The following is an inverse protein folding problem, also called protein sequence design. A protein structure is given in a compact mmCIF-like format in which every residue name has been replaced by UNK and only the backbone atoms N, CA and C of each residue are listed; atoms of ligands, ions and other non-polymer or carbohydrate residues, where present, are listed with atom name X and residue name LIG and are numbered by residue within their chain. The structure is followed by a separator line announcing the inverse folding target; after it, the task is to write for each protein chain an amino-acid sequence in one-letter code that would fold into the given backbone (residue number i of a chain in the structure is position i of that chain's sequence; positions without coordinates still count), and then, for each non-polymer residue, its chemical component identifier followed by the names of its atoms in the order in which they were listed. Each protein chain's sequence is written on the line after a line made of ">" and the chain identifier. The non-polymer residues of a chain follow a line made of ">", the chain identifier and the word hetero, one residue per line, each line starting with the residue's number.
data_IF_213054609792
#
_entry.id   IF_213054609792
#
_cell.length_a   1.000
_cell.length_b   1.000
_cell.length_c   1.000
_cell.angle_alpha   90.00
_cell.angle_beta   90.00
_cell.angle_gamma   90.00
#
_symmetry.space_group_name_H-M   'P 1'
#
loop_
_entity.id
_entity.type
_entity.pdbx_description
1 polymer ?
#
# COMPACT_ATOMS: atom_id res chain seq x y z
N UNK A 1 46.68 18.13 5.02
CA UNK A 1 45.40 18.68 4.21
C UNK A 1 44.03 17.21 4.11
N UNK A 2 43.42 17.20 4.61
CA UNK A 2 42.23 16.18 4.68
C UNK A 2 41.06 16.45 3.13
N UNK A 3 41.13 15.30 2.27
CA UNK A 3 39.94 15.99 1.47
C UNK A 3 38.31 15.82 2.16
N UNK A 4 37.69 16.62 1.54
CA UNK A 4 36.87 17.07 2.53
C UNK A 4 35.47 15.73 1.85
N UNK A 5 34.50 14.77 2.94
CA UNK A 5 33.68 14.20 2.12
C UNK A 5 32.73 14.79 1.32
N UNK A 6 32.25 14.77 0.07
CA UNK A 6 31.05 15.35 -0.57
C UNK A 6 29.75 14.52 -0.17
N UNK A 7 29.30 15.10 0.70
CA UNK A 7 27.48 14.53 0.96
C UNK A 7 27.31 14.40 -0.17
N UNK A 8 26.67 13.06 -0.50
CA UNK A 8 25.65 13.00 -1.77
C UNK A 8 24.09 13.33 -1.00
N UNK A 9 23.95 15.07 -1.84
CA UNK A 9 22.77 15.67 -1.48
C UNK A 9 21.72 14.86 -2.61
N UNK A 10 21.09 13.46 -1.71
CA UNK A 10 20.05 13.10 -2.22
C UNK A 10 19.09 13.82 -2.62
N UNK A 11 18.26 14.01 -3.73
CA UNK A 11 17.16 14.76 -4.34
C UNK A 11 15.85 14.54 -3.29
N UNK A 12 15.37 15.15 -1.95
CA UNK A 12 14.40 15.53 -1.43
C UNK A 12 13.34 14.99 -2.19
N UNK A 13 12.48 14.39 -2.22
CA UNK A 13 11.17 13.89 -3.05
C UNK A 13 10.45 15.18 -3.13
N UNK A 14 9.57 15.50 -4.09
CA UNK A 14 8.92 16.90 -4.32
C UNK A 14 7.83 17.11 -3.51
N UNK A 15 7.37 17.59 -2.63
CA UNK A 15 6.49 17.87 -2.06
C UNK A 15 5.40 16.87 -2.95
N UNK A 16 4.26 16.68 -2.04
CA UNK A 16 2.83 16.13 -2.79
C UNK A 16 1.93 17.10 -3.28
N UNK A 17 0.98 16.21 -4.11
CA UNK A 17 0.39 17.62 -5.00
C UNK A 17 -0.79 18.44 -3.98
N UNK A 18 -0.44 17.83 -2.90
CA UNK A 18 -1.75 18.89 -1.89
C UNK A 18 -1.52 18.56 -0.45
N UNK A 19 -1.90 19.13 0.78
CA UNK A 19 -2.02 18.44 1.93
C UNK A 19 -2.58 17.12 1.78
N UNK A 20 -3.38 16.37 1.04
CA UNK A 20 -3.96 15.26 1.16
C UNK A 20 -5.07 15.00 2.34
N UNK A 21 -5.91 16.40 2.75
CA UNK A 21 -7.47 16.05 3.70
C UNK A 21 -7.93 15.21 2.82
N UNK A 22 -8.74 14.54 3.92
CA UNK A 22 -10.18 13.58 3.19
C UNK A 22 -11.12 13.84 4.16
N UNK A 23 -12.40 14.51 3.29
CA UNK A 23 -13.42 14.31 4.06
C UNK A 23 -14.68 13.63 3.14
N UNK A 24 -15.47 12.77 4.00
CA UNK A 24 -16.19 12.00 3.76
C UNK A 24 -17.40 12.22 4.77
N UNK A 25 -18.72 12.86 3.94
CA UNK A 25 -19.64 13.14 4.58
C UNK A 25 -21.32 12.56 4.08
N UNK A 26 -21.46 11.76 4.63
CA UNK A 26 -23.13 10.65 4.82
C UNK A 26 -22.91 10.79 3.39
N UNK A 27 -21.81 9.67 3.36
CA UNK A 27 -21.59 8.63 2.27
C UNK A 27 -22.58 7.57 2.07
N UNK A 28 -23.30 7.37 0.61
CA UNK A 28 -23.73 6.36 0.48
C UNK A 28 -23.57 5.70 -0.92
N UNK A 29 -23.72 4.50 -0.75
CA UNK A 29 -23.64 3.63 -2.12
C UNK A 29 -24.17 2.11 -2.40
N UNK A 30 -24.65 1.79 -3.26
CA UNK A 30 -25.14 0.87 -3.56
C UNK A 30 -24.92 0.20 -4.96
N UNK A 31 -24.00 -1.20 -5.19
CA UNK A 31 -23.84 -1.36 -6.38
C UNK A 31 -24.89 -2.09 -6.99
N UNK A 32 -25.78 -2.31 -6.64
CA UNK A 32 -27.21 -2.62 -6.93
C UNK A 32 -28.31 -1.84 -6.13
N UNK A 33 -29.83 -1.06 -6.40
CA UNK A 33 -30.40 -0.77 -5.51
C UNK A 33 -31.24 -1.50 -4.57
N UNK A 34 -31.14 -2.99 -4.89
CA UNK A 34 -31.81 -4.01 -3.80
C UNK A 34 -30.87 -3.96 -2.77
N UNK A 35 -29.49 -3.79 -2.59
CA UNK A 35 -28.41 -4.14 -1.61
C UNK A 35 -27.69 -2.92 -1.40
N UNK A 36 -28.20 -1.98 -0.15
CA UNK A 36 -27.64 -0.73 0.01
C UNK A 36 -26.16 -1.53 0.65
N UNK A 37 -25.16 -1.05 0.36
CA UNK A 37 -23.68 -1.44 0.81
C UNK A 37 -23.29 -0.49 1.35
N UNK A 38 -22.75 0.70 1.29
CA UNK A 38 -22.47 1.94 2.45
C UNK A 38 -24.25 2.99 2.50
N UNK A 39 -24.06 2.76 3.98
CA UNK A 39 -25.55 3.37 4.61
C UNK A 39 -25.28 4.71 4.72
N UNK A 40 -24.28 5.13 5.57
CA UNK A 40 -24.23 6.39 6.01
C UNK A 40 -22.52 6.77 6.79
N UNK A 41 -21.37 6.76 5.49
CA UNK A 41 -20.28 6.56 6.35
C UNK A 41 -19.56 8.29 6.47
N UNK A 42 -19.59 8.72 7.72
CA UNK A 42 -18.80 10.15 7.71
C UNK A 42 -17.33 9.96 8.49
N UNK A 43 -16.62 10.48 7.90
CA UNK A 43 -14.86 9.67 8.32
C UNK A 43 -13.81 11.74 7.84
N UNK A 44 -13.36 11.61 8.51
CA UNK A 44 -12.39 13.27 8.68
C UNK A 44 -10.80 12.39 8.60
N UNK A 45 -10.07 12.74 7.37
CA UNK A 45 -8.70 12.32 7.81
C UNK A 45 -7.59 13.07 7.71
N UNK A 46 -6.77 13.93 8.31
CA UNK A 46 -5.60 14.81 8.35
C UNK A 46 -4.69 14.58 7.44
N UNK A 47 -4.06 15.18 7.16
CA UNK A 47 -3.29 15.29 6.48
C UNK A 47 -1.81 14.18 6.87
N UNK A 48 -1.30 13.68 6.26
CA UNK A 48 -0.29 12.70 6.79
C UNK A 48 -0.39 11.46 7.03
N UNK A 49 -2.20 11.24 7.90
CA UNK A 49 -1.95 10.44 8.44
C UNK A 49 -2.10 8.62 7.60
N UNK A 50 -2.12 7.93 8.61
CA UNK A 50 -2.74 6.55 8.47
C UNK A 50 -3.56 6.08 8.57
N UNK A 51 -4.38 5.90 7.46
CA UNK A 51 -6.03 5.13 8.34
C UNK A 51 -5.73 3.47 7.40
N UNK A 52 -5.81 2.73 8.66
CA UNK A 52 -5.71 1.35 8.23
C UNK A 52 -7.50 0.71 8.28
N UNK A 53 -8.01 0.09 7.23
CA UNK A 53 -9.18 -0.60 6.98
C UNK A 53 -9.18 -2.03 7.53
N UNK A 54 -9.91 -1.99 8.28
CA UNK A 54 -9.98 -3.54 8.73
C UNK A 54 -11.44 -4.11 8.61
N UNK A 55 -11.55 -5.25 8.97
CA UNK A 55 -12.98 -6.12 8.82
C UNK A 55 -13.07 -7.30 7.87
N UNK A 56 -14.40 -8.00 8.17
CA UNK A 56 -14.40 -9.22 7.60
C UNK A 56 -14.27 -9.21 5.85
N UNK A 57 -14.08 -10.17 5.04
CA UNK A 57 -14.54 -9.94 3.56
C UNK A 57 -15.89 -9.76 3.33
N UNK A 58 -15.93 -8.91 2.41
CA UNK A 58 -17.07 -8.20 1.89
C UNK A 58 -17.65 -7.17 3.19
N UNK A 59 -17.03 -6.85 4.08
CA UNK A 59 -17.96 -5.55 4.53
C UNK A 59 -17.43 -4.26 3.99
N UNK A 60 -17.04 -4.25 2.64
CA UNK A 60 -17.02 -2.92 1.92
C UNK A 60 -15.89 -2.28 2.06
N UNK A 61 -14.57 -3.04 2.61
CA UNK A 61 -13.36 -2.34 2.78
C UNK A 61 -12.69 -1.81 1.67
N UNK A 62 -12.36 -2.41 0.11
CA UNK A 62 -12.53 -2.39 -0.82
C UNK A 62 -13.34 -1.61 -1.93
N UNK A 63 -14.70 -1.48 -1.69
CA UNK A 63 -15.44 -0.20 -1.85
C UNK A 63 -15.10 0.98 -1.62
N UNK A 64 -15.02 1.16 -0.36
CA UNK A 64 -14.55 2.72 0.46
C UNK A 64 -13.50 3.44 -0.43
N UNK A 65 -12.32 1.96 -0.57
CA UNK A 65 -11.20 2.87 -1.17
C UNK A 65 -11.90 3.17 -2.97
N UNK A 66 -12.30 2.37 -3.90
CA UNK A 66 -13.09 2.63 -4.81
C UNK A 66 -14.16 3.67 -4.59
N UNK A 67 -14.50 4.51 -4.16
CA UNK A 67 -15.47 5.43 -3.75
C UNK A 67 -14.31 6.86 -4.06
N UNK A 68 -12.83 6.58 -3.17
CA UNK A 68 -12.09 7.31 -3.11
C UNK A 68 -11.33 7.52 -4.30
N UNK A 69 -11.82 7.10 -5.38
CA UNK A 69 -10.92 7.17 -6.58
C UNK A 69 -11.88 6.90 -7.42
N UNK A 70 -13.14 7.34 -7.12
CA UNK A 70 -13.84 7.65 -7.77
C UNK A 70 -14.35 6.74 -9.33
N UNK A 71 -13.80 5.77 -8.92
CA UNK A 71 -14.53 4.26 -9.86
C UNK A 71 -15.72 4.30 -10.49
N UNK A 72 -16.21 4.59 -8.99
CA UNK A 72 -18.16 4.73 -9.03
C UNK A 72 -18.61 5.88 -8.80
N UNK A 73 -19.77 6.61 -8.85
CA UNK A 73 -20.47 7.82 -8.22
C UNK A 73 -21.44 7.28 -7.11
N UNK A 74 -21.17 8.55 -6.03
CA UNK A 74 -22.36 8.02 -4.85
C UNK A 74 -23.81 8.31 -4.92
N UNK A 75 -24.61 7.31 -4.42
CA UNK A 75 -25.77 7.75 -4.77
C UNK A 75 -26.31 8.46 -3.44
N UNK A 76 -25.39 8.92 -2.47
CA UNK A 76 -25.49 10.15 -1.77
C UNK A 76 -24.29 10.48 -0.93
N UNK A 77 -24.22 11.80 -0.12
CA UNK A 77 -23.54 12.58 0.61
C UNK A 77 -22.06 13.06 -0.22
N UNK A 78 -20.61 12.82 -0.05
CA UNK A 78 -19.87 13.89 -0.55
C UNK A 78 -18.39 13.31 -0.20
N UNK A 79 -17.32 12.95 -1.24
CA UNK A 79 -16.24 12.81 -1.14
C UNK A 79 -15.52 14.13 -1.17
N UNK A 80 -14.90 14.54 -0.75
CA UNK A 80 -13.78 16.03 -0.68
C UNK A 80 -12.22 15.49 -0.08
N UNK A 81 -11.53 15.83 -1.53
CA UNK A 81 -10.05 16.06 -1.29
C UNK A 81 -9.62 17.62 -1.59
N UNK A 82 -8.81 17.81 -0.44
CA UNK A 82 -8.25 19.31 0.11
C UNK A 82 -9.59 20.08 -0.44
N UNK A 83 -10.58 20.26 0.25
CA UNK A 83 -11.77 20.61 0.48
C UNK A 83 -12.65 21.05 -0.82
N UNK A 84 -12.21 20.24 -1.68
CA UNK A 84 -12.78 20.03 -3.45
C UNK A 84 -13.54 18.68 -3.68
N UNK A 85 -14.88 18.67 -3.67
CA UNK A 85 -15.83 17.38 -3.80
C UNK A 85 -15.26 17.05 -5.23
N UNK A 86 -15.05 15.51 -5.53
CA UNK A 86 -14.46 14.79 -6.16
C UNK A 86 -15.44 14.56 -7.28
N UNK A 87 -16.94 14.96 -7.14
CA UNK A 87 -18.01 14.61 -7.62
C UNK A 87 -17.48 15.75 -9.13
N UNK A 88 -17.19 17.13 -8.36
CA UNK A 88 -16.84 18.28 -9.27
C UNK A 88 -16.00 18.23 -10.36
N UNK A 89 -14.64 16.90 -9.90
CA UNK A 89 -13.19 17.55 -10.64
C UNK A 89 -13.40 16.42 -11.47
N UNK A 90 -12.80 16.41 -12.83
CA UNK A 90 -12.72 14.99 -13.68
C UNK A 90 -11.93 13.84 -13.00
N UNK A 91 -12.13 12.95 -13.32
CA UNK A 91 -11.32 11.46 -12.72
C UNK A 91 -10.06 11.74 -13.23
N UNK A 92 -9.74 11.99 -14.14
CA UNK A 92 -8.40 12.55 -14.53
C UNK A 92 -7.90 13.23 -13.15
N UNK A 93 -8.09 14.27 -12.67
CA UNK A 93 -7.73 15.49 -11.48
C UNK A 93 -7.57 14.66 -10.50
N UNK A 94 -8.59 13.43 -9.90
CA UNK A 94 -8.37 12.60 -8.89
C UNK A 94 -7.93 11.92 -8.72
N UNK A 95 -7.41 10.81 -9.81
CA UNK A 95 -6.86 9.79 -9.96
C UNK A 95 -5.32 10.39 -10.29
N UNK A 96 -4.96 12.43 -10.42
CA UNK A 96 -3.52 12.20 -10.31
C UNK A 96 -3.27 12.64 -8.49
N UNK A 97 -4.16 13.19 -8.04
CA UNK A 97 -3.85 13.18 -6.66
C UNK A 97 -4.07 11.38 -5.79
N UNK A 98 -4.57 10.82 -6.26
CA UNK A 98 -4.81 9.51 -5.26
C UNK A 98 -3.68 8.69 -6.02
N UNK A 99 -2.84 8.21 -5.38
CA UNK A 99 -1.73 6.44 -5.96
C UNK A 99 -2.22 5.46 -5.45
N UNK A 100 -2.69 4.39 -6.56
CA UNK A 100 -2.98 2.77 -6.00
C UNK A 100 -1.69 2.23 -5.80
N UNK A 101 -1.77 1.12 -5.07
CA UNK A 101 -0.58 -0.21 -5.02
C UNK A 101 -1.47 -1.41 -4.37
N UNK A 102 -1.76 -2.02 -5.70
CA UNK A 102 -2.23 -3.30 -5.75
C UNK A 102 -1.46 -4.57 -5.24
N UNK A 103 -2.11 -5.70 -4.49
CA UNK A 103 -1.91 -7.05 -4.04
C UNK A 103 -1.34 -7.58 -5.10
N UNK A 104 -1.90 -7.01 -6.65
CA UNK A 104 -1.46 -8.12 -7.52
C UNK A 104 -0.75 -6.58 -8.43
N UNK A 105 0.46 -6.99 -8.69
CA UNK A 105 0.90 -5.53 -9.07
C UNK A 105 1.03 -6.17 -10.93
N UNK A 106 0.04 -5.05 -12.06
CA UNK A 106 0.31 -5.17 -12.87
C UNK A 106 1.56 -4.16 -13.73
N UNK A 107 2.17 -4.86 -14.80
CA UNK A 107 2.97 -4.08 -15.57
C UNK A 107 2.71 -4.35 -17.22
N UNK A 108 3.04 -3.42 -17.40
CA UNK A 108 2.82 -3.34 -19.08
C UNK A 108 3.85 -4.38 -19.99
N UNK A 109 3.45 -4.83 -21.19
CA UNK A 109 4.66 -5.22 -21.51
C UNK A 109 5.25 -3.80 -22.70
N UNK A 110 7.31 -3.57 -21.41
CA UNK A 110 7.36 -2.71 -22.09
C UNK A 110 9.16 -2.72 -21.24
N UNK A 111 9.45 -1.36 -21.62
CA UNK A 111 10.68 -1.29 -20.70
C UNK A 111 10.31 -1.27 -19.37
N UNK A 112 11.80 -1.62 -18.32
CA UNK A 112 11.02 -1.26 -16.72
C UNK A 112 10.98 0.52 -16.46
N UNK A 113 11.81 1.32 -17.81
CA UNK A 113 11.57 2.92 -17.76
C UNK A 113 10.37 3.22 -17.93
N UNK A 114 9.50 3.01 -18.76
CA UNK A 114 8.38 3.22 -18.90
C UNK A 114 7.16 2.58 -18.75
N UNK A 115 7.25 1.46 -17.42
CA UNK A 115 6.80 0.83 -16.53
C UNK A 115 6.96 1.93 -15.36
N UNK A 116 8.02 2.05 -15.18
CA UNK A 116 7.76 3.12 -13.66
C UNK A 116 7.70 4.66 -13.95
N UNK A 117 7.48 4.94 -15.33
CA UNK A 117 7.56 6.20 -15.79
C UNK A 117 6.08 6.61 -16.11
N UNK A 118 5.33 5.22 -16.40
CA UNK A 118 3.63 5.61 -16.59
C UNK A 118 2.82 5.87 -15.44
N UNK A 119 3.77 5.85 -14.33
CA UNK A 119 3.30 6.69 -13.14
C UNK A 119 2.42 8.50 -13.15
N UNK A 120 4.01 8.90 -14.21
CA UNK A 120 4.27 10.42 -14.40
C UNK A 120 4.53 10.31 -15.72
N UNK A 121 4.03 10.54 -16.97
CA UNK A 121 4.10 10.25 -18.28
C UNK A 121 5.26 11.25 -18.84
N UNK A 122 5.79 12.46 -18.22
CA UNK A 122 6.27 13.58 -18.07
C UNK A 122 7.38 13.22 -17.45
N UNK A 123 7.95 12.72 -15.97
CA UNK A 123 9.02 12.62 -15.50
C UNK A 123 10.49 12.03 -16.41
N UNK A 124 11.30 12.81 -15.79
CA UNK A 124 12.51 12.71 -16.52
C UNK A 124 13.28 11.01 -15.82
N UNK A 125 14.26 10.83 -16.75
CA UNK A 125 15.43 9.68 -16.40
C UNK A 125 15.80 9.72 -15.06
N UNK A 126 16.02 10.81 -14.55
CA UNK A 126 16.70 11.19 -13.16
C UNK A 126 15.35 10.96 -12.18
N UNK A 127 14.42 10.84 -12.50
CA UNK A 127 13.26 11.41 -11.40
C UNK A 127 13.05 9.84 -11.33
N UNK A 128 13.13 9.02 -12.35
CA UNK A 128 12.54 7.42 -12.63
C UNK A 128 13.54 6.70 -11.93
N UNK A 129 15.15 6.72 -11.98
CA UNK A 129 16.01 6.18 -11.43
C UNK A 129 16.16 6.69 -9.92
N UNK A 130 15.51 7.95 -9.83
CA UNK A 130 15.41 8.21 -7.89
C UNK A 130 14.25 7.36 -7.83
N UNK A 131 13.05 7.62 -8.23
CA UNK A 131 12.33 6.44 -7.28
C UNK A 131 12.42 4.69 -7.58
N UNK A 132 12.99 4.26 -8.39
CA UNK A 132 13.93 3.44 -8.32
C UNK A 132 15.14 2.81 -6.86
N UNK A 133 15.56 4.27 -6.66
CA UNK A 133 16.54 3.59 -5.76
C UNK A 133 15.81 4.04 -4.42
N UNK A 134 14.37 4.93 -4.00
CA UNK A 134 13.53 5.28 -3.43
C UNK A 134 12.71 3.70 -2.83
N UNK A 135 12.79 2.78 -3.80
CA UNK A 135 12.16 1.69 -3.68
C UNK A 135 13.16 0.43 -3.35
N UNK A 136 13.98 0.87 -3.49
CA UNK A 136 15.08 0.03 -3.21
C UNK A 136 15.47 -1.29 -4.43
N UNK A 137 14.90 -1.04 -5.70
CA UNK A 137 14.84 -1.69 -6.66
C UNK A 137 16.03 -1.37 -7.73
N UNK A 138 16.50 0.09 -7.44
CA UNK A 138 17.89 0.45 -8.55
C UNK A 138 18.69 -0.41 -8.54
N UNK A 139 19.68 -0.91 -7.61
CA UNK A 139 20.38 -2.15 -7.92
C UNK A 139 20.28 -3.67 -8.39
N UNK A 140 18.35 -3.95 -7.85
CA UNK A 140 18.40 -5.12 -9.28
C UNK A 140 17.92 -4.96 -10.59
N UNK A 141 17.71 -3.60 -10.87
CA UNK A 141 17.47 -2.85 -12.75
C UNK A 141 19.14 -2.83 -13.10
N UNK A 142 20.00 -2.30 -12.31
CA UNK A 142 21.28 -2.10 -12.65
C UNK A 142 22.20 -3.69 -12.78
N UNK A 143 21.84 -4.56 -12.31
CA UNK A 143 21.77 -6.09 -12.23
C UNK A 143 21.66 -6.79 -13.75
N UNK A 144 20.58 -5.93 -14.15
CA UNK A 144 20.31 -6.45 -15.72
C UNK A 144 21.13 -6.50 -16.51
N UNK A 145 21.27 -7.45 -17.59
CA UNK A 145 21.82 -7.39 -18.41
C UNK A 145 21.62 -5.78 -19.74
N UNK A 146 20.36 -5.34 -19.64
CA UNK A 146 19.86 -4.24 -20.37
C UNK A 146 19.41 -2.60 -19.14
N UNK A 147 19.65 -3.36 -17.77
CA UNK A 147 19.52 -2.19 -16.93
C UNK A 147 18.03 -1.59 -17.27
N UNK A 148 17.37 -0.74 -16.99
CA UNK A 148 16.48 0.08 -16.91
C UNK A 148 15.24 -0.04 -18.44
N UNK A 149 16.29 -0.43 -19.87
CA UNK A 149 15.74 -0.67 -21.03
C UNK A 149 15.68 -2.18 -20.98
N UNK A 150 16.10 -3.15 -19.74
CA UNK A 150 15.20 -4.05 -20.24
C UNK A 150 13.62 -4.40 -20.17
N UNK A 151 13.13 -5.42 -21.34
CA UNK A 151 11.85 -5.44 -21.68
C UNK A 151 11.29 -6.10 -21.00
N UNK A 152 10.23 -5.98 -20.32
CA UNK A 152 9.22 -6.99 -19.56
C UNK A 152 8.66 -7.38 -20.80
N UNK A 153 8.23 -9.07 -20.29
CA UNK A 153 7.39 -9.91 -21.01
C UNK A 153 6.23 -9.53 -20.51
N UNK A 154 5.04 -10.10 -21.48
CA UNK A 154 3.43 -10.27 -20.91
C UNK A 154 3.40 -10.51 -19.87
N UNK A 155 2.90 -9.88 -18.95
CA UNK A 155 2.82 -10.12 -17.21
C UNK A 155 3.80 -9.91 -16.79
N UNK A 156 5.08 -9.35 -17.15
CA UNK A 156 6.29 -9.68 -16.24
C UNK A 156 6.86 -10.92 -16.05
N UNK A 157 6.45 -11.96 -16.77
CA UNK A 157 6.78 -13.13 -15.94
C UNK A 157 8.54 -13.55 -16.03
N UNK A 158 9.38 -12.36 -16.44
CA UNK A 158 10.84 -12.52 -16.71
C UNK A 158 11.42 -11.82 -15.26
N UNK A 159 10.78 -11.59 -14.44
CA UNK A 159 10.99 -10.96 -12.99
C UNK A 159 10.61 -11.61 -12.40
N UNK A 160 10.65 -11.78 -10.71
CA UNK A 160 10.04 -12.17 -9.23
C UNK A 160 8.77 -11.05 -9.15
N UNK A 161 7.86 -11.97 -8.10
CA UNK A 161 6.59 -10.96 -7.98
C UNK A 161 7.26 -9.97 -6.83
N UNK A 162 7.90 -10.37 -6.10
CA UNK A 162 8.69 -9.14 -5.47
C UNK A 162 9.31 -8.21 -5.90
N UNK A 163 10.40 -8.53 -7.08
CA UNK A 163 10.49 -7.32 -7.96
C UNK A 163 9.26 -6.33 -9.04
N UNK A 164 8.12 -7.33 -9.18
CA UNK A 164 7.28 -6.82 -9.97
C UNK A 164 6.42 -5.76 -8.94
N UNK A 165 6.37 -5.68 -7.39
CA UNK A 165 5.82 -5.00 -6.52
C UNK A 165 7.02 -4.37 -6.71
N UNK A 166 8.01 -4.06 -6.14
CA UNK A 166 9.02 -2.71 -6.11
C UNK A 166 8.78 -2.31 -7.19
N UNK A 167 8.64 -2.30 -8.31
CA UNK A 167 8.42 -1.62 -9.86
C UNK A 167 7.12 -1.22 -9.69
N UNK A 168 5.92 -1.68 -9.13
CA UNK A 168 4.79 -0.58 -8.96
C UNK A 168 4.81 0.00 -7.72
N UNK A 169 5.54 -0.25 -6.70
CA UNK A 169 5.79 0.95 -5.74
C UNK A 169 6.44 2.24 -6.16
N UNK A 170 7.70 1.99 -7.35
CA UNK A 170 8.41 2.89 -8.06
C UNK A 170 7.35 3.70 -8.72
N UNK A 171 6.44 3.03 -9.69
CA UNK A 171 6.04 3.72 -10.48
C UNK A 171 4.81 4.82 -9.36
N UNK A 172 4.50 4.05 -8.42
CA UNK A 172 3.67 5.54 -7.42
C UNK A 172 4.67 6.39 -6.49
N UNK A 173 5.83 6.20 -6.60
CA UNK A 173 6.55 7.39 -6.58
C UNK A 173 6.90 7.97 -7.45
N UNK A 174 7.11 8.07 -8.48
CA UNK A 174 7.21 8.90 -9.47
C UNK A 174 5.40 9.84 -9.69
N UNK A 175 4.72 9.43 -9.29
CA UNK A 175 3.18 9.89 -9.54
C UNK A 175 3.18 10.90 -8.27
N UNK A 176 3.83 10.64 -7.43
CA UNK A 176 4.03 11.81 -5.93
C UNK A 176 2.39 11.65 -5.80
N UNK A 177 1.33 10.98 -5.53
CA UNK A 177 0.22 11.47 -5.29
C UNK A 177 -0.47 12.13 -3.44
N UNK A 178 -0.79 13.35 -3.49
CA UNK A 178 -1.05 13.23 -2.26
C UNK A 178 -1.83 12.44 -1.31
N UNK A 179 -2.69 11.41 -1.76
CA UNK A 179 -3.58 10.53 -0.85
C UNK A 179 -2.82 9.01 -1.90
N UNK A 180 -2.93 7.77 -0.67
CA UNK A 180 -2.03 6.70 -0.97
C UNK A 180 -3.25 5.98 -0.60
N UNK A 181 -3.38 4.51 -1.63
CA UNK A 181 -4.39 3.78 -1.25
C UNK A 181 -3.43 2.64 -1.02
N UNK A 182 -3.51 1.42 -0.38
CA UNK A 182 -2.54 0.65 -0.12
C UNK A 182 -3.27 -0.41 0.18
N UNK A 183 -3.28 -1.37 -0.98
CA UNK A 183 -3.63 -2.97 -0.71
C UNK A 183 -2.88 -4.01 -0.71
N UNK A 184 -2.54 -3.99 0.94
CA UNK A 184 -1.45 -5.17 1.65
C UNK A 184 -1.54 -6.54 1.36
N UNK A 185 -1.61 -7.16 0.97
CA UNK A 185 -1.32 -8.71 0.89
C UNK A 185 0.00 -9.14 0.10
N UNK A 186 0.59 -9.98 1.08
CA UNK A 186 1.76 -10.25 0.38
C UNK A 186 1.93 -12.21 0.58
N UNK A 187 1.44 -12.71 -0.32
CA UNK A 187 1.57 -14.04 -0.15
C UNK A 187 2.18 -14.90 -1.02
N UNK A 188 3.27 -14.61 -1.40
CA UNK A 188 3.93 -15.18 -2.44
C UNK A 188 5.84 -14.23 -2.79
N UNK A 189 6.30 -14.32 -1.92
CA UNK A 189 7.67 -13.11 -2.10
C UNK A 189 8.15 -13.93 -0.74
N UNK A 190 9.96 -14.20 -1.29
CA UNK A 190 10.84 -14.38 -0.42
C UNK A 190 10.43 -13.07 0.81
N UNK A 191 11.28 -13.98 2.15
CA UNK A 191 11.56 -12.97 3.11
C UNK A 191 12.62 -11.57 2.86
N UNK A 192 13.50 -12.44 2.43
CA UNK A 192 14.44 -11.03 2.03
C UNK A 192 14.24 -9.69 1.20
N UNK A 193 12.66 -9.93 -0.02
CA UNK A 193 12.44 -9.07 -0.87
C UNK A 193 11.23 -8.56 -0.06
N UNK A 194 10.39 -9.45 0.84
CA UNK A 194 9.19 -8.68 1.36
C UNK A 194 9.77 -7.90 2.43
N UNK A 195 10.92 -7.76 2.91
CA UNK A 195 11.33 -6.99 4.15
C UNK A 195 11.42 -5.37 2.80
N UNK A 196 12.14 -5.96 1.90
CA UNK A 196 12.06 -4.46 0.98
C UNK A 196 11.55 -3.89 0.06
N UNK A 197 10.21 -4.73 0.28
CA UNK A 197 8.72 -4.15 -0.41
C UNK A 197 8.15 -3.05 0.76
N UNK A 198 8.44 -3.55 2.13
CA UNK A 198 7.84 -3.27 3.49
C UNK A 198 8.78 -1.75 3.33
N UNK A 199 9.90 -2.11 3.24
CA UNK A 199 10.36 -0.60 3.53
C UNK A 199 10.46 0.65 2.37
N UNK A 200 9.85 0.06 1.05
CA UNK A 200 9.46 0.85 -0.15
C UNK A 200 8.27 1.31 0.31
N UNK A 201 7.14 0.82 1.04
CA UNK A 201 6.10 0.86 1.42
C UNK A 201 6.19 2.14 2.06
N UNK A 202 6.73 1.70 3.60
CA UNK A 202 6.71 2.76 4.44
C UNK A 202 7.44 4.03 4.39
N UNK A 203 8.47 4.11 3.42
CA UNK A 203 9.13 5.32 2.37
C UNK A 203 8.30 5.99 1.38
N UNK A 204 7.41 5.26 0.62
CA UNK A 204 6.37 5.60 0.26
C UNK A 204 4.95 6.87 0.60
N UNK A 205 4.92 6.05 1.88
CA UNK A 205 4.15 6.46 3.10
C UNK A 205 4.23 8.01 3.68
N UNK A 206 5.59 8.18 4.02
CA UNK A 206 5.78 9.12 4.35
C UNK A 206 5.66 10.50 3.97
N UNK A 207 4.93 11.74 4.64
CA UNK A 207 4.21 13.02 4.12
C UNK A 207 2.70 12.87 3.41
N UNK A 208 2.83 11.59 2.95
CA UNK A 208 1.11 11.64 2.65
C UNK A 208 -0.16 10.63 3.57
N UNK A 209 -0.92 11.45 3.40
CA UNK A 209 -2.29 10.59 3.90
C UNK A 209 -2.61 9.36 3.15
N UNK A 210 -2.58 8.18 3.90
CA UNK A 210 -2.80 6.56 3.52
C UNK A 210 -4.04 5.93 3.96
N UNK A 211 -4.25 5.21 2.88
CA UNK A 211 -5.41 4.39 3.35
C UNK A 211 -5.20 2.73 3.02
N UNK A 212 -5.31 2.23 3.82
CA UNK A 212 -4.25 0.71 3.81
C UNK A 212 -5.35 -0.35 3.97
N UNK A 213 -5.76 -1.25 3.59
CA UNK A 213 -6.77 -2.24 3.84
C UNK A 213 -5.83 -3.32 3.91
N UNK A 214 -5.53 -3.23 5.76
CA UNK A 214 -4.03 -3.82 6.36
C UNK A 214 -4.60 -5.27 6.32
N UNK A 215 -3.85 -6.48 6.34
CA UNK A 215 -3.83 -7.78 6.65
C UNK A 215 -2.54 -8.26 7.90
N UNK A 216 -1.51 -7.29 7.94
CA UNK A 216 -0.65 -7.88 8.79
C UNK A 216 -1.35 -6.80 10.01
N UNK A 217 -0.84 -7.79 11.47
CA UNK A 217 -0.66 -6.63 12.60
C UNK A 217 -0.06 -5.44 12.75
N UNK A 218 1.13 -5.76 12.41
CA UNK A 218 2.14 -4.58 12.40
C UNK A 218 1.79 -3.17 11.99
N UNK A 219 1.22 -3.36 10.51
CA UNK A 219 -0.01 -2.11 9.74
C UNK A 219 -0.98 -1.37 10.27
N UNK A 220 -1.82 -2.27 11.34
CA UNK A 220 -2.80 -2.44 12.10
C UNK A 220 -2.24 -1.20 12.99
N UNK A 221 -1.32 -1.85 13.63
CA UNK A 221 -0.78 -1.27 14.74
C UNK A 221 -0.20 -0.20 15.07
N UNK A 222 0.56 0.46 13.74
CA UNK A 222 1.47 1.97 13.11
C UNK A 222 0.62 2.79 12.57
N UNK A 223 -0.55 2.55 12.67
CA UNK A 223 -1.79 3.91 11.74
C UNK A 223 -2.14 4.48 12.73
N UNK A 224 -1.86 5.76 12.37
CA UNK A 224 -2.68 6.55 13.51
C UNK A 224 -4.14 6.54 13.41
N UNK A 225 -5.17 6.27 12.89
CA UNK A 225 -6.47 5.52 12.70
C UNK A 225 -6.86 4.35 12.19
N UNK A 226 -7.75 3.75 12.89
CA UNK A 226 -8.16 2.27 12.50
C UNK A 226 -9.62 2.85 12.37
N UNK A 227 -10.01 2.01 11.14
CA UNK A 227 -11.35 2.26 11.24
C UNK A 227 -11.67 0.65 11.04
N UNK A 228 -12.81 0.21 11.73
CA UNK A 228 -13.23 -0.93 11.65
C UNK A 228 -14.71 -1.21 10.54
N UNK A 229 -14.89 -1.97 9.61
CA UNK A 229 -15.88 -1.57 9.03
C UNK A 229 -16.55 -3.27 8.88
N UNK A 230 -17.98 -3.11 9.07
CA UNK A 230 -18.48 -3.85 9.17
C UNK A 230 -20.15 -3.62 8.41
N UNK A 231 -20.05 -4.49 7.32
CA UNK A 231 -21.98 -4.59 6.71
C UNK A 231 -22.04 -3.00 6.42
N UNK A 232 -20.76 -2.78 5.32
CA UNK A 232 -20.96 -0.86 5.07
C UNK A 232 -20.90 0.08 5.95
N UNK A 233 -20.69 -0.10 7.50
CA UNK A 233 -20.41 1.30 8.20
C UNK A 233 -18.98 0.92 9.11
N UNK A 234 -18.69 1.74 9.37
CA UNK A 234 -17.57 2.25 10.18
C UNK A 234 -18.44 1.66 11.88
N UNK A 235 -17.96 0.38 12.32
CA UNK A 235 -18.72 0.45 13.12
C UNK A 235 -17.51 0.36 14.93
N UNK A 236 -16.41 0.67 14.20
CA UNK A 236 -15.44 1.04 15.58
C UNK A 236 -14.06 2.25 14.96
N UNK A 237 -14.14 3.40 15.36
CA UNK A 237 -12.66 3.66 14.99
C UNK A 237 -12.37 4.28 15.84
N UNK A 238 -10.37 4.77 16.04
CA UNK A 238 -9.76 4.91 17.18
C UNK A 238 -8.78 4.08 16.82
N UNK A 239 -7.09 4.99 17.48
CA UNK A 239 -5.81 4.10 17.83
C UNK A 239 -6.16 2.70 18.38
N UNK A 240 -4.71 1.92 18.15
CA UNK A 240 -5.00 0.62 18.01
C UNK A 240 -5.24 0.41 19.90
N UNK A 241 -4.40 1.03 20.69
CA UNK A 241 -4.51 1.13 21.93
C UNK A 241 -5.96 1.62 22.57
N UNK A 242 -6.86 2.69 22.13
CA UNK A 242 -8.41 2.74 22.34
C UNK A 242 -8.63 1.96 21.91
N UNK A 243 -8.94 0.99 20.63
CA UNK A 243 -9.67 0.11 20.70
C UNK A 243 -9.48 -1.02 21.33
N UNK A 244 -8.62 -1.20 21.44
CA UNK A 244 -8.06 -2.79 22.49
C UNK A 244 -9.34 -2.32 24.02
N UNK A 245 -8.39 -1.16 24.35
CA UNK A 245 -8.99 -0.83 25.52
C UNK A 245 -10.62 -0.82 25.71
N UNK A 246 -11.27 -0.62 24.24
CA UNK A 246 -12.60 -0.70 24.68
C UNK A 246 -13.23 -2.46 24.21
N UNK A 247 -12.49 -3.39 24.19
CA UNK A 247 -13.18 -4.27 24.22
C UNK A 247 -13.91 -4.83 23.19
N UNK A 248 -13.99 -4.35 21.96
CA UNK A 248 -15.40 -4.61 20.86
C UNK A 248 -14.51 -5.43 19.58
N UNK A 249 -14.87 -4.96 18.77
CA UNK A 249 -15.18 -5.87 17.62
C UNK A 249 -13.34 -5.74 17.16
N UNK A 250 -12.97 -4.85 17.48
CA UNK A 250 -11.02 -4.89 16.83
C UNK A 250 -10.72 -5.31 17.41
N UNK A 251 -10.88 -5.64 19.28
CA UNK A 251 -10.19 -6.48 19.96
C UNK A 251 -10.19 -7.96 20.14
N UNK A 252 -11.84 -8.18 19.31
CA UNK A 252 -11.28 -9.71 19.00
C UNK A 252 -10.83 -10.11 18.05
N UNK A 253 -10.87 -9.24 17.06
CA UNK A 253 -10.44 -9.78 15.50
C UNK A 253 -8.49 -10.16 15.96
N UNK A 254 -8.09 -8.64 16.57
CA UNK A 254 -6.65 -9.08 17.14
C UNK A 254 -6.16 -10.19 18.03
N UNK A 255 -6.92 -10.53 18.88
CA UNK A 255 -6.47 -11.65 19.62
C UNK A 255 -6.49 -12.81 18.58
N UNK A 256 -7.75 -12.99 17.90
CA UNK A 256 -7.85 -14.16 16.54
C UNK A 256 -7.10 -13.83 15.74
N UNK A 257 -6.15 -12.99 15.16
CA UNK A 257 -5.02 -12.58 14.51
C UNK A 257 -3.72 -13.08 15.09
N UNK A 258 -3.21 -12.42 15.72
CA UNK A 258 -2.31 -12.81 16.80
C UNK A 258 -2.24 -14.46 17.34
N UNK A 259 -2.91 -14.91 17.57
CA UNK A 259 -3.01 -16.61 17.86
C UNK A 259 -2.79 -16.81 16.29
N UNK A 260 -3.02 -16.74 14.96
CA UNK A 260 -2.70 -16.78 14.03
C UNK A 260 -1.63 -16.85 13.70
N UNK A 261 -1.25 -15.82 13.61
CA UNK A 261 0.57 -15.43 13.56
C UNK A 261 1.49 -15.87 14.72
N UNK A 262 1.13 -16.49 15.65
CA UNK A 262 2.21 -16.78 16.43
C UNK A 262 2.09 -18.24 16.50
N UNK A 263 1.02 -18.88 15.95
CA UNK A 263 1.29 -20.38 15.71
C UNK A 263 1.63 -20.29 14.11
N UNK A 264 1.64 -19.67 13.73
CA UNK A 264 2.09 -19.90 11.82
C UNK A 264 3.81 -20.09 12.65
N UNK A 265 4.08 -18.60 13.11
CA UNK A 265 5.64 -18.88 13.86
C UNK A 265 6.28 -19.72 14.62
N UNK A 266 5.65 -20.51 15.13
CA UNK A 266 6.15 -21.52 16.06
C UNK A 266 5.94 -22.74 14.87
N UNK A 267 5.43 -23.06 14.05
CA UNK A 267 5.53 -23.93 12.67
C UNK A 267 6.27 -24.10 12.15
N UNK A 268 6.33 -22.61 11.70
CA UNK A 268 8.09 -22.34 10.76
C UNK A 268 9.36 -22.76 11.74
N UNK A 269 9.32 -22.20 13.03
CA UNK A 269 10.22 -22.67 13.75
C UNK A 269 10.78 -24.09 14.06
N UNK A 270 9.29 -24.68 14.65
CA UNK A 270 9.66 -26.06 14.59
C UNK A 270 9.87 -26.93 12.70
N UNK A 271 9.81 -26.38 12.14
CA UNK A 271 9.72 -27.08 11.14
C UNK A 271 11.29 -26.71 10.24
N UNK A 272 11.93 -25.81 11.13
CA UNK A 272 13.25 -24.89 10.85
C UNK A 272 14.32 -26.14 11.20
N UNK A 273 13.95 -26.52 13.14
CA UNK A 273 14.45 -26.98 13.70
C UNK A 273 14.93 -28.66 13.17
N UNK A 274 13.30 -29.11 12.69
CA UNK A 274 13.65 -30.81 11.69
C UNK A 274 14.37 -30.88 10.74
N UNK A 275 14.33 -29.59 10.08
CA UNK A 275 15.31 -29.79 8.97
C UNK A 275 16.77 -29.73 9.53
N UNK A 276 17.17 -28.87 10.09
CA UNK A 276 18.42 -28.76 11.18
C UNK A 276 18.67 -30.35 11.77
N UNK A 277 17.96 -30.33 12.16
CA UNK A 277 18.23 -32.04 13.06
C UNK A 277 18.32 -33.22 11.71
N UNK A 278 17.29 -33.36 10.78
CA UNK A 278 17.63 -34.27 9.67
C UNK A 278 19.32 -33.95 8.76
N UNK A 279 19.47 -32.58 8.81
CA UNK A 279 20.77 -32.46 7.99
C UNK A 279 22.24 -32.65 8.95
N UNK A 280 22.13 -32.58 9.72
CA UNK A 280 23.17 -33.15 11.17
C UNK A 280 23.20 -34.28 11.24
N UNK A 281 22.07 -35.46 10.92
CA UNK A 281 21.92 -37.43 10.69
C UNK A 281 22.74 -37.41 9.33
N UNK A 282 22.69 -36.72 8.50
CA UNK A 282 23.43 -37.10 7.00
C UNK A 282 24.82 -36.93 7.22
N UNK A 283 25.52 -36.16 7.87
CA UNK A 283 27.04 -36.21 8.46
C UNK A 283 27.53 -37.00 8.64
N UNK A 284 26.22 -37.74 9.94
CA UNK A 284 27.31 -38.44 10.42
C UNK A 284 27.10 -40.45 10.06
N UNK A 285 26.57 -39.97 8.42
CA UNK A 285 26.56 -41.89 7.86
C UNK A 285 27.88 -41.45 6.68
#
# INVERSE_FOLDING_TARGET
>A
VAPGSAGAAGASPKSPAGPGVIEMEHVRFSYSPEVELIRDLSLQVDPGHTVAIVGPTGAGKTTLVNLLMRFYELDGGRILIDGRDIATMTRHDVRRRTGMVLQDPWLFAGTIRENIRYGRPGASDEEVEAAARACFVDHIIKALPQGYDTVLEEDAANISAGERQLLTIARAFVANPAVLILDEATSSVDTRTELLVQQAMNALREGRTSFIIAHRLSTIRDADQILVVDAGRITERGTHEELLAAGGRYAAMWSSQDLSEATDAAALTAQVEQLGAEAAGQEEK
#
